data_IF_744901027384
#
_entry.id   IF_744901027384
#
_cell.length_a   1.000
_cell.length_b   1.000
_cell.length_c   1.000
_cell.angle_alpha   90.00
_cell.angle_beta   90.00
_cell.angle_gamma   90.00
#
_symmetry.space_group_name_H-M   'P 1'
#
loop_
_entity.id
_entity.type
_entity.pdbx_description
1 polymer ?
#
# COMPACT_ATOMS: atom_id res chain seq x y z
N UNK A 1 -6.11 0.52 -38.12
CA UNK A 1 -5.96 1.72 -36.75
C UNK A 1 -6.12 1.42 -35.58
N UNK A 2 -4.72 1.05 -34.74
CA UNK A 2 -4.59 1.35 -33.29
C UNK A 2 -4.95 2.21 -33.03
N UNK A 3 -6.41 2.26 -32.21
CA UNK A 3 -7.43 3.38 -31.30
C UNK A 3 -6.59 3.29 -30.25
N UNK A 4 -5.72 4.60 -30.10
CA UNK A 4 -5.09 5.59 -28.26
C UNK A 4 -5.82 5.15 -27.70
N UNK A 5 -6.79 4.41 -27.73
CA UNK A 5 -8.51 3.97 -26.30
C UNK A 5 -7.99 2.76 -26.18
N UNK A 6 -6.74 1.45 -26.44
CA UNK A 6 -7.23 -0.24 -25.75
C UNK A 6 -7.90 -0.25 -24.58
N UNK A 7 -8.39 0.73 -23.88
CA UNK A 7 -8.91 0.92 -22.63
C UNK A 7 -10.66 1.19 -22.74
N UNK A 8 -11.01 1.57 -23.57
CA UNK A 8 -12.01 2.10 -23.82
C UNK A 8 -12.89 1.61 -25.14
N UNK A 9 -12.15 0.56 -25.26
CA UNK A 9 -13.32 -0.10 -26.68
C UNK A 9 -14.46 -1.28 -25.69
N UNK A 10 -14.57 -2.03 -26.66
CA UNK A 10 -15.54 -2.85 -26.47
C UNK A 10 -15.57 -3.84 -25.35
N UNK A 11 -14.60 -3.48 -24.56
CA UNK A 11 -14.20 -4.82 -23.63
C UNK A 11 -13.93 -4.16 -22.59
N UNK A 12 -14.60 -2.77 -22.03
CA UNK A 12 -14.52 -2.21 -20.78
C UNK A 12 -16.10 -2.37 -20.12
N UNK A 13 -15.90 -3.15 -19.17
CA UNK A 13 -17.44 -3.22 -18.32
C UNK A 13 -16.90 -3.05 -16.89
N UNK A 14 -17.73 -1.93 -16.81
CA UNK A 14 -17.75 -1.03 -15.30
C UNK A 14 -18.89 -1.42 -14.42
N UNK A 15 -19.34 -3.06 -14.70
CA UNK A 15 -20.56 -3.43 -14.19
C UNK A 15 -19.82 -4.32 -12.67
N UNK A 16 -18.60 -4.82 -12.87
CA UNK A 16 -18.09 -5.59 -11.79
C UNK A 16 -17.43 -4.57 -11.13
N UNK A 17 -16.79 -3.37 -10.98
CA UNK A 17 -16.28 -2.91 -10.02
C UNK A 17 -16.83 -1.85 -9.87
N UNK A 18 -18.06 -1.54 -10.26
CA UNK A 18 -19.34 -0.25 -9.43
C UNK A 18 -18.94 -0.23 -7.99
N UNK A 19 -19.13 -1.61 -7.46
CA UNK A 19 -18.85 -1.85 -5.44
C UNK A 19 -17.65 -1.34 -5.22
N UNK A 20 -16.86 -1.30 -5.84
CA UNK A 20 -15.37 -0.50 -4.90
C UNK A 20 -15.74 0.71 -5.57
N UNK A 21 -16.14 1.44 -7.22
CA UNK A 21 -15.66 2.34 -7.05
C UNK A 21 -16.63 3.77 -6.46
N UNK A 22 -18.32 3.05 -6.76
CA UNK A 22 -18.87 4.05 -5.60
C UNK A 22 -18.64 4.60 -4.34
N UNK A 23 -18.30 3.45 -4.02
CA UNK A 23 -18.03 3.94 -2.48
C UNK A 23 -16.63 5.24 -2.55
N UNK A 24 -15.85 5.52 -2.79
CA UNK A 24 -14.74 6.10 -3.49
C UNK A 24 -15.27 7.74 -3.96
N UNK A 25 -15.63 7.25 -4.91
CA UNK A 25 -16.06 8.51 -5.58
C UNK A 25 -17.63 9.41 -4.71
N UNK A 26 -18.26 8.47 -3.61
CA UNK A 26 -18.89 9.24 -2.60
C UNK A 26 -18.25 9.47 -1.64
N UNK A 27 -17.28 9.34 -1.56
CA UNK A 27 -16.38 9.29 -0.50
C UNK A 27 -15.74 11.01 -0.76
N UNK A 28 -15.70 11.10 -2.14
CA UNK A 28 -14.92 12.43 -2.43
C UNK A 28 -16.08 13.80 -2.69
N UNK A 29 -17.29 13.03 -3.15
CA UNK A 29 -18.48 13.67 -2.74
C UNK A 29 -18.46 14.42 -1.89
N UNK A 30 -18.40 13.49 -0.39
CA UNK A 30 -18.78 14.32 0.76
C UNK A 30 -17.20 14.87 1.72
N UNK A 31 -16.34 14.39 1.02
CA UNK A 31 -15.00 15.54 1.29
C UNK A 31 -15.29 17.04 0.46
N UNK A 32 -16.16 16.76 -0.87
CA UNK A 32 -16.02 18.01 -1.79
C UNK A 32 -17.00 18.84 -0.29
N UNK A 33 -18.64 18.20 -0.22
CA UNK A 33 -19.37 19.09 0.42
C UNK A 33 -18.98 19.93 2.12
N UNK A 34 -17.55 18.92 2.34
CA UNK A 34 -17.07 19.59 3.73
C UNK A 34 -16.13 20.68 3.28
N UNK A 35 -15.82 20.71 2.25
CA UNK A 35 -14.29 21.89 1.69
C UNK A 35 -15.53 23.22 1.73
N UNK A 36 -16.49 22.84 0.40
CA UNK A 36 -17.59 23.57 0.38
C UNK A 36 -18.22 24.03 1.90
N UNK A 37 -18.67 23.58 2.51
CA UNK A 37 -18.90 24.12 4.02
C UNK A 37 -17.95 24.76 4.43
N UNK A 38 -16.81 24.77 4.66
CA UNK A 38 -15.66 25.32 5.00
C UNK A 38 -14.69 25.97 4.34
N UNK A 39 -15.33 27.05 3.30
CA UNK A 39 -14.90 27.66 2.41
C UNK A 39 -13.89 28.55 2.53
N UNK A 40 -13.45 29.01 3.49
CA UNK A 40 -12.76 29.53 4.36
C UNK A 40 -11.19 29.29 4.37
N UNK A 41 -10.82 27.97 4.03
CA UNK A 41 -9.88 26.91 3.47
C UNK A 41 -9.58 26.63 1.79
N UNK A 42 -10.42 27.46 1.22
CA UNK A 42 -10.72 27.13 -0.30
C UNK A 42 -10.09 28.31 -1.05
N UNK A 43 -8.91 28.56 -1.49
CA UNK A 43 -8.75 29.29 -2.02
C UNK A 43 -9.05 29.67 -3.72
N UNK A 44 -9.48 28.47 -4.39
CA UNK A 44 -9.97 28.10 -5.60
C UNK A 44 -11.02 26.43 -5.63
N UNK A 45 -11.83 26.68 -6.56
CA UNK A 45 -12.43 25.63 -6.48
C UNK A 45 -11.71 24.28 -6.88
N UNK A 46 -10.71 24.37 -7.59
CA UNK A 46 -10.15 23.15 -8.13
C UNK A 46 -9.09 22.55 -6.73
N UNK A 47 -8.93 23.17 -5.55
CA UNK A 47 -8.75 22.52 -4.87
C UNK A 47 -9.85 22.35 -3.94
N UNK A 48 -11.27 22.49 -4.13
CA UNK A 48 -12.32 22.07 -3.05
C UNK A 48 -12.60 20.48 -3.43
N UNK A 49 -11.95 19.52 -3.60
CA UNK A 49 -11.67 18.28 -4.18
C UNK A 49 -11.03 17.81 -4.50
N UNK A 50 -10.15 16.76 -4.36
CA UNK A 50 -9.04 15.48 -4.24
C UNK A 50 -9.18 15.67 -5.95
N UNK A 51 -8.71 16.25 -6.77
CA UNK A 51 -8.82 16.09 -8.14
C UNK A 51 -7.61 14.53 -8.37
N UNK A 52 -6.77 14.50 -8.16
CA UNK A 52 -5.38 13.71 -8.02
C UNK A 52 -6.09 12.47 -7.69
N UNK A 53 -6.62 12.15 -6.43
CA UNK A 53 -7.44 10.93 -6.08
C UNK A 53 -8.49 10.59 -7.41
N UNK A 54 -9.29 11.51 -7.38
CA UNK A 54 -10.61 11.12 -9.31
C UNK A 54 -9.71 10.65 -9.82
N UNK A 55 -8.69 11.43 -10.46
CA UNK A 55 -7.87 9.98 -11.32
C UNK A 55 -7.48 9.05 -11.06
N UNK A 56 -6.54 8.91 -9.79
CA UNK A 56 -6.32 7.49 -9.52
C UNK A 56 -7.23 6.37 -9.15
N UNK A 57 -8.56 7.09 -8.59
CA UNK A 57 -9.15 5.48 -9.22
C UNK A 57 -10.26 5.40 -10.08
N UNK A 58 -9.67 6.25 -11.13
CA UNK A 58 -9.98 6.31 -12.72
C UNK A 58 -9.43 5.24 -13.48
N UNK A 59 -7.59 5.96 -12.93
CA UNK A 59 -6.53 4.85 -13.37
C UNK A 59 -7.07 3.66 -13.07
N UNK A 60 -7.49 2.92 -11.58
CA UNK A 60 -7.51 2.17 -10.87
C UNK A 60 -8.56 1.16 -11.57
N UNK A 61 -9.57 2.11 -11.72
CA UNK A 61 -10.62 1.26 -12.86
C UNK A 61 -10.22 0.85 -13.95
N UNK A 62 -9.67 1.31 -14.61
CA UNK A 62 -9.15 1.25 -16.48
C UNK A 62 -7.92 -0.28 -15.85
N UNK A 63 -7.33 -0.19 -15.15
CA UNK A 63 -5.97 -0.96 -15.01
C UNK A 63 -6.89 -2.72 -14.98
N UNK A 64 -7.75 -2.21 -13.42
CA UNK A 64 -8.71 -3.10 -13.23
C UNK A 64 -9.35 -3.95 -13.91
N UNK A 65 -9.98 -3.20 -14.71
CA UNK A 65 -10.96 -3.62 -16.11
C UNK A 65 -10.12 -4.76 -17.23
N UNK A 66 -8.46 -3.46 -17.50
CA UNK A 66 -7.94 -4.78 -18.62
C UNK A 66 -7.42 -6.15 -17.33
N UNK A 67 -6.70 -6.17 -16.57
CA UNK A 67 -7.05 -7.34 -15.86
C UNK A 67 -7.70 -8.47 -15.74
N UNK A 68 -8.87 -7.97 -15.69
CA UNK A 68 -10.16 -8.89 -15.34
C UNK A 68 -10.51 -9.59 -16.99
N UNK A 69 -10.34 -8.77 -18.14
CA UNK A 69 -10.68 -8.77 -19.07
C UNK A 69 -9.38 -9.98 -19.69
N UNK A 70 -8.03 -9.81 -19.60
CA UNK A 70 -6.95 -11.17 -19.57
C UNK A 70 -6.53 -11.44 -17.85
N UNK A 71 -6.45 -12.01 -17.81
CA UNK A 71 -6.27 -13.02 -16.16
C UNK A 71 -4.91 -13.20 -16.84
N UNK A 72 -4.44 -13.67 -17.49
CA UNK A 72 -2.62 -14.09 -18.13
C UNK A 72 -1.89 -13.07 -17.77
N UNK A 73 -2.48 -11.29 -17.99
CA UNK A 73 -1.71 -10.31 -17.64
C UNK A 73 -1.01 -10.59 -16.69
N UNK A 74 -1.34 -11.00 -15.36
CA UNK A 74 -0.93 -10.76 -14.21
C UNK A 74 0.40 -11.06 -13.69
N UNK A 75 0.57 -12.22 -14.18
CA UNK A 75 2.50 -12.59 -14.05
C UNK A 75 3.45 -11.63 -14.52
N UNK A 76 2.68 -10.90 -15.55
CA UNK A 76 3.80 -9.95 -16.26
C UNK A 76 4.02 -8.84 -15.75
N UNK A 77 2.55 -8.32 -15.22
CA UNK A 77 2.60 -6.86 -14.46
C UNK A 77 3.76 -7.23 -13.48
N UNK A 78 3.24 -8.12 -12.55
CA UNK A 78 3.84 -8.86 -11.01
C UNK A 78 5.30 -8.78 -11.78
N UNK A 79 5.96 -9.91 -12.44
CA UNK A 79 6.98 -9.78 -13.34
C UNK A 79 7.84 -8.55 -13.51
N UNK A 80 7.32 -7.49 -13.90
CA UNK A 80 7.63 -6.20 -14.32
C UNK A 80 8.23 -5.55 -13.15
N UNK A 81 7.04 -5.51 -12.33
CA UNK A 81 7.15 -4.83 -11.14
C UNK A 81 8.49 -5.45 -9.96
N UNK A 82 8.77 -6.97 -10.04
CA UNK A 82 10.09 -7.22 -9.41
C UNK A 82 11.00 -6.52 -10.46
N UNK A 83 11.45 -6.42 -11.63
CA UNK A 83 12.45 -6.59 -12.53
C UNK A 83 12.69 -5.11 -12.79
N UNK A 84 11.24 -3.83 -12.43
CA UNK A 84 11.64 -2.54 -11.94
C UNK A 84 12.28 -2.34 -11.11
N UNK A 85 12.29 -3.21 -9.95
CA UNK A 85 13.10 -2.86 -8.11
C UNK A 85 14.37 -3.23 -8.18
N UNK A 86 14.65 -4.33 -9.29
CA UNK A 86 15.82 -4.36 -9.66
C UNK A 86 16.68 -3.89 -10.62
N UNK A 87 16.08 -3.04 -11.19
CA UNK A 87 16.42 -1.69 -12.06
C UNK A 87 16.86 -0.59 -11.07
N UNK A 88 16.15 -0.35 -10.15
CA UNK A 88 15.80 0.59 -8.96
C UNK A 88 17.80 0.27 -8.29
N UNK A 89 17.62 -0.85 -7.99
CA UNK A 89 18.74 -1.22 -7.03
C UNK A 89 19.85 -0.97 -7.75
N UNK A 90 19.74 -1.64 -9.35
CA UNK A 90 21.19 -0.96 -9.96
C UNK A 90 21.34 0.05 -10.10
N UNK A 91 20.81 1.42 -9.85
CA UNK A 91 20.63 2.23 -10.65
C UNK A 91 21.27 2.89 -8.73
N UNK A 92 20.77 2.35 -7.67
CA UNK A 92 21.21 2.71 -6.62
C UNK A 92 23.03 2.28 -6.46
N UNK A 93 23.01 0.91 -6.32
CA UNK A 93 24.62 0.53 -6.53
C UNK A 93 25.56 1.45 -7.66
N UNK A 94 24.98 1.91 -8.51
CA UNK A 94 25.67 2.14 -9.26
C UNK A 94 25.80 4.01 -9.03
N UNK A 95 25.14 4.43 -7.91
CA UNK A 95 24.80 6.24 -7.56
C UNK A 95 24.13 6.84 -8.58
N UNK A 96 23.56 6.14 -9.11
CA UNK A 96 23.10 7.06 -10.28
C UNK A 96 21.46 7.59 -9.69
N UNK A 97 21.28 8.88 -9.76
CA UNK A 97 20.44 9.96 -9.04
C UNK A 97 20.45 9.48 -7.38
N UNK A 98 21.09 9.17 -6.88
CA UNK A 98 21.45 8.70 -5.43
C UNK A 98 21.64 10.25 -4.63
N UNK A 99 20.69 10.05 -3.72
CA UNK A 99 20.91 11.24 -2.54
C UNK A 99 20.71 11.25 -1.09
N UNK A 100 21.54 11.57 -0.40
CA UNK A 100 21.32 11.21 0.94
C UNK A 100 20.61 12.45 1.79
N UNK A 101 19.55 12.06 2.86
CA UNK A 101 18.92 13.22 3.54
C UNK A 101 18.62 12.05 5.16
N UNK A 102 19.76 12.63 6.06
CA UNK A 102 20.17 12.12 7.34
C UNK A 102 20.38 11.15 7.36
N UNK A 103 21.48 10.64 6.02
CA UNK A 103 21.89 8.92 6.11
C UNK A 103 20.69 8.53 5.54
N UNK A 104 19.83 9.01 4.76
CA UNK A 104 18.67 7.93 4.27
C UNK A 104 18.72 8.15 2.40
N UNK A 105 18.42 6.85 2.41
CA UNK A 105 18.65 7.03 0.56
C UNK A 105 17.00 7.01 0.04
N UNK A 106 17.80 8.52 -0.44
CA UNK A 106 16.99 9.25 -1.89
C UNK A 106 17.31 8.80 -2.83
N UNK A 107 16.55 8.23 -4.23
CA UNK A 107 16.14 7.92 -5.74
C UNK A 107 15.97 9.12 -6.40
N UNK A 108 16.53 9.73 -7.12
CA UNK A 108 15.71 11.08 -7.54
C UNK A 108 14.72 11.93 -6.78
N UNK A 109 14.89 11.85 -5.61
CA UNK A 109 14.26 12.67 -4.75
C UNK A 109 13.06 11.85 -4.53
N UNK A 110 12.84 10.91 -4.70
CA UNK A 110 11.81 9.93 -3.93
C UNK A 110 11.94 9.78 -2.21
N UNK A 111 10.98 10.01 -1.70
CA UNK A 111 11.14 9.45 -0.19
C UNK A 111 11.09 8.17 0.02
N UNK A 112 12.12 8.08 0.97
CA UNK A 112 12.71 7.11 1.64
C UNK A 112 11.55 5.80 2.10
N UNK A 113 10.72 6.44 2.73
CA UNK A 113 9.76 5.41 3.04
C UNK A 113 8.82 4.63 2.16
N UNK A 114 8.68 5.49 0.94
CA UNK A 114 7.97 4.83 -0.35
C UNK A 114 8.62 3.97 -1.02
N UNK A 115 9.96 4.33 -1.43
CA UNK A 115 11.18 3.67 -1.42
C UNK A 115 11.18 1.95 -1.21
N UNK A 116 11.19 2.02 0.35
CA UNK A 116 11.40 0.76 1.08
C UNK A 116 9.82 -0.36 1.11
N UNK A 117 8.57 1.05 0.81
CA UNK A 117 7.35 0.08 0.95
C UNK A 117 7.36 -0.49 -0.78
N UNK A 118 7.81 0.14 -1.45
CA UNK A 118 8.06 -0.76 -3.18
C UNK A 118 9.09 -1.88 -2.74
N UNK A 119 9.89 -1.75 -2.47
CA UNK A 119 11.01 -2.75 -2.30
C UNK A 119 10.25 -3.74 -1.35
N UNK A 120 9.62 -3.57 -0.18
CA UNK A 120 9.07 -4.55 0.37
C UNK A 120 8.13 -5.38 0.08
N UNK A 121 7.16 -4.87 -0.93
CA UNK A 121 5.95 -5.00 -2.23
C UNK A 121 6.67 -6.24 -3.12
N UNK A 122 8.08 -5.98 -3.63
CA UNK A 122 8.28 -6.58 -4.50
C UNK A 122 8.91 -7.91 -4.00
N UNK A 123 9.19 -7.83 -2.83
CA UNK A 123 9.90 -8.95 -2.09
C UNK A 123 9.29 -9.92 -1.45
N UNK A 124 7.63 -9.79 -1.66
CA UNK A 124 6.77 -10.36 -0.69
C UNK A 124 5.94 -11.21 -2.24
N UNK A 125 6.32 -10.14 -3.12
CA UNK A 125 5.93 -11.03 -4.96
C UNK A 125 6.78 -11.93 -4.93
N UNK A 126 8.11 -11.26 -4.93
CA UNK A 126 9.15 -13.17 -5.70
C UNK A 126 9.06 -13.92 -4.54
N UNK A 127 9.31 -13.80 -3.26
CA UNK A 127 8.93 -14.77 -2.10
C UNK A 127 7.87 -15.62 -2.02
N UNK A 128 6.77 -15.18 -2.48
CA UNK A 128 5.62 -15.94 -2.95
C UNK A 128 5.55 -17.14 -4.01
N UNK A 129 6.34 -17.03 -5.14
CA UNK A 129 6.70 -17.35 -6.32
C UNK A 129 7.67 -18.80 -5.46
N UNK A 130 8.29 -18.86 -4.53
CA UNK A 130 8.89 -19.81 -3.99
C UNK A 130 8.28 -21.00 -3.11
N UNK A 131 7.34 -20.11 -2.17
CA UNK A 131 6.54 -20.52 -1.46
C UNK A 131 5.23 -22.10 -2.30
N UNK A 132 4.89 -21.04 -3.32
CA UNK A 132 4.13 -21.60 -4.15
C UNK A 132 4.56 -23.05 -4.80
N UNK A 133 5.82 -23.48 -4.95
CA UNK A 133 6.45 -24.49 -5.03
C UNK A 133 7.83 -24.44 -4.63
N UNK A 134 8.02 -25.04 -3.92
CA UNK A 134 9.50 -25.15 -3.30
C UNK A 134 10.35 -26.20 -4.18
N UNK A 135 11.45 -25.62 -5.07
CA UNK A 135 12.91 -26.27 -5.57
C UNK A 135 13.98 -25.84 -4.93
N UNK A 136 15.07 -26.15 -4.93
CA UNK A 136 16.60 -25.73 -4.24
C UNK A 136 16.85 -24.86 -5.40
N UNK A 137 16.72 -24.98 -6.65
CA UNK A 137 16.90 -24.11 -7.93
C UNK A 137 16.12 -22.82 -7.95
N UNK A 138 15.04 -22.93 -6.97
CA UNK A 138 14.31 -21.85 -7.08
C UNK A 138 14.47 -20.71 -6.01
N UNK A 139 15.27 -21.71 -4.67
CA UNK A 139 15.43 -21.29 -3.42
C UNK A 139 16.27 -20.12 -3.98
N UNK A 140 17.57 -21.00 -4.43
CA UNK A 140 18.83 -19.75 -5.35
C UNK A 140 18.58 -18.42 -5.75
N UNK A 141 17.68 -18.98 -7.11
CA UNK A 141 17.17 -18.06 -7.50
C UNK A 141 16.33 -17.02 -7.35
N UNK A 142 15.36 -17.46 -6.91
CA UNK A 142 14.33 -16.42 -5.73
C UNK A 142 15.53 -15.51 -4.40
N UNK A 143 16.33 -16.10 -3.74
CA UNK A 143 16.97 -15.67 -2.49
C UNK A 143 17.74 -14.59 -3.39
N UNK A 144 18.44 -14.98 -4.25
CA UNK A 144 19.34 -13.87 -5.06
C UNK A 144 18.51 -12.71 -5.89
N UNK A 145 17.01 -12.86 -6.29
CA UNK A 145 16.30 -11.31 -6.37
C UNK A 145 15.96 -10.43 -5.09
N UNK A 146 15.82 -11.67 -3.83
CA UNK A 146 15.58 -11.34 -2.60
C UNK A 146 16.39 -10.25 -2.04
N UNK A 147 17.79 -10.60 -2.01
CA UNK A 147 19.03 -9.51 -1.81
C UNK A 147 18.77 -8.59 -2.00
N UNK A 148 19.07 -8.01 -3.34
CA UNK A 148 18.57 -6.72 -3.87
C UNK A 148 17.54 -5.93 -2.80
N UNK A 149 15.86 -6.30 -2.77
CA UNK A 149 14.97 -5.76 -2.09
C UNK A 149 15.39 -5.80 -0.32
N UNK A 150 15.79 -6.46 -0.21
CA UNK A 150 15.94 -6.21 1.20
C UNK A 150 17.01 -4.88 1.73
N UNK A 151 18.45 -5.22 0.53
CA UNK A 151 19.25 -3.77 0.86
C UNK A 151 18.73 -2.58 0.12
N UNK A 152 17.82 -2.32 -0.65
CA UNK A 152 17.03 -1.30 -0.35
C UNK A 152 15.63 -0.96 0.34
N UNK A 153 15.70 -2.53 1.44
CA UNK A 153 14.59 -2.09 2.41
C UNK A 153 15.34 -1.27 3.37
N UNK A 154 16.90 -1.56 3.92
CA UNK A 154 17.90 -1.13 4.71
C UNK A 154 18.49 0.05 4.77
N UNK A 155 18.70 0.44 3.10
CA UNK A 155 19.62 1.37 2.88
C UNK A 155 18.28 2.73 2.99
N UNK A 156 16.64 2.30 2.72
CA UNK A 156 15.81 3.49 2.98
C UNK A 156 15.45 3.71 4.29
N UNK A 157 16.41 3.01 5.52
CA UNK A 157 16.30 3.43 6.87
C UNK A 157 15.11 3.39 7.05
N UNK A 158 13.79 2.97 6.39
CA UNK A 158 12.70 2.97 6.86
C UNK A 158 11.66 1.44 7.35
N UNK A 159 11.73 2.11 8.78
CA UNK A 159 11.04 1.08 9.95
C UNK A 159 9.87 0.28 9.74
N UNK A 160 8.98 1.18 9.38
CA UNK A 160 7.77 0.58 8.24
C UNK A 160 7.86 -0.29 7.23
N UNK A 161 8.98 0.04 6.20
CA UNK A 161 8.88 -1.15 4.97
C UNK A 161 9.65 -2.53 5.62
N UNK A 162 10.67 -2.38 6.63
CA UNK A 162 11.14 -3.28 7.43
C UNK A 162 9.54 -4.05 7.73
N UNK A 163 9.12 -3.44 9.03
CA UNK A 163 7.88 -4.32 9.66
C UNK A 163 6.81 -4.99 8.42
N UNK A 164 6.49 -4.03 7.29
CA UNK A 164 5.94 -4.48 6.44
C UNK A 164 6.21 -5.99 5.79
N UNK A 165 7.77 -5.85 5.87
CA UNK A 165 8.58 -7.77 4.75
C UNK A 165 7.79 -8.84 5.92
N UNK A 166 8.25 -8.61 6.93
CA UNK A 166 7.72 -9.67 8.47
C UNK A 166 6.20 -9.83 8.47
N UNK A 167 5.68 -8.49 8.65
CA UNK A 167 3.85 -8.54 8.52
C UNK A 167 3.57 -9.36 7.26
N UNK A 168 4.21 -9.32 6.51
CA UNK A 168 3.94 -10.15 4.48
C UNK A 168 4.06 -11.57 4.93
N UNK A 169 4.97 -11.97 5.44
CA UNK A 169 5.84 -13.03 5.38
C UNK A 169 4.55 -13.96 6.20
N UNK A 170 4.27 -13.02 7.63
CA UNK A 170 3.57 -13.73 8.51
C UNK A 170 2.17 -14.04 8.02
N UNK A 171 1.36 -13.06 7.28
CA UNK A 171 0.51 -13.29 6.30
C UNK A 171 0.32 -14.24 5.59
N UNK A 172 1.27 -14.58 4.50
CA UNK A 172 1.77 -15.47 3.95
C UNK A 172 2.01 -16.94 3.98
N UNK A 173 2.43 -16.79 5.53
CA UNK A 173 2.70 -18.65 5.64
C UNK A 173 1.57 -18.60 6.85
N UNK A 174 0.62 -17.28 7.31
CA UNK A 174 -0.69 -17.75 8.20
C UNK A 174 -1.57 -18.53 7.38
N UNK A 175 -2.02 -18.09 5.90
CA UNK A 175 -2.72 -18.29 5.28
C UNK A 175 -2.60 -19.39 4.14
N UNK A 176 -1.16 -19.87 4.33
CA UNK A 176 -0.52 -20.98 3.74
C UNK A 176 -1.63 -21.95 3.83
N UNK A 177 -1.92 -22.99 2.59
CA UNK A 177 -2.56 -24.26 2.63
C UNK A 177 -1.49 -25.61 2.78
N UNK A 178 -0.72 -25.55 4.18
CA UNK A 178 0.04 -26.74 4.47
C UNK A 178 -0.48 -27.57 5.68
N UNK A 179 0.64 -28.93 5.94
CA UNK A 179 0.18 -29.42 7.20
C UNK A 179 0.49 -28.92 8.37
N UNK A 180 0.00 -28.51 9.01
CA UNK A 180 0.40 -28.02 11.18
C UNK A 180 1.82 -28.21 10.97
N UNK A 181 2.21 -29.44 10.98
CA UNK A 181 4.05 -29.62 11.07
C UNK A 181 5.18 -28.83 9.92
N UNK A 182 4.65 -29.15 8.85
CA UNK A 182 5.41 -27.71 8.12
C UNK A 182 5.09 -26.86 8.11
N UNK A 183 3.83 -25.78 8.37
CA UNK A 183 3.94 -24.28 9.22
C UNK A 183 4.41 -24.02 10.14
N UNK A 184 4.74 -25.60 10.86
CA UNK A 184 5.24 -24.65 12.51
C UNK A 184 7.07 -24.82 11.78
N UNK A 185 7.33 -25.67 10.90
CA UNK A 185 8.91 -25.64 10.11
C UNK A 185 9.32 -24.18 9.55
N UNK A 186 8.54 -23.98 8.82
CA UNK A 186 8.27 -22.80 7.73
C UNK A 186 8.49 -21.50 8.92
N UNK A 187 7.37 -21.21 9.67
CA UNK A 187 7.42 -20.38 10.80
C UNK A 187 8.80 -20.43 11.64
N UNK A 188 9.51 -21.60 12.35
CA UNK A 188 10.61 -21.42 12.78
C UNK A 188 12.11 -21.02 11.60
N UNK A 189 11.78 -21.83 11.05
CA UNK A 189 13.23 -21.24 9.80
C UNK A 189 12.58 -19.80 9.52
N UNK A 190 11.26 -19.46 9.03
CA UNK A 190 11.44 -17.69 8.84
C UNK A 190 11.46 -16.98 9.80
N UNK A 191 11.54 -17.41 11.32
CA UNK A 191 11.96 -16.38 12.65
C UNK A 191 13.25 -16.56 13.06
N UNK A 192 13.86 -17.77 12.91
CA UNK A 192 15.41 -17.96 12.98
C UNK A 192 15.57 -16.85 11.44
N UNK A 193 15.79 -16.64 10.23
CA UNK A 193 15.75 -16.12 9.47
C UNK A 193 15.72 -14.61 9.86
N UNK A 194 14.84 -14.25 10.04
CA UNK A 194 14.64 -12.92 10.51
C UNK A 194 15.07 -12.39 11.58
N UNK A 195 15.57 -13.45 12.73
CA UNK A 195 16.79 -12.46 13.70
C UNK A 195 18.06 -12.46 13.07
N UNK A 196 18.50 -13.44 12.21
CA UNK A 196 19.64 -13.49 11.45
C UNK A 196 19.61 -12.12 10.87
N UNK A 197 18.93 -11.65 10.26
CA UNK A 197 18.89 -10.50 9.41
C UNK A 197 18.67 -9.23 10.12
N UNK A 198 17.63 -9.39 10.91
CA UNK A 198 17.58 -8.46 12.19
C UNK A 198 18.64 -7.65 13.00
N UNK A 199 19.75 -8.76 12.82
CA UNK A 199 21.03 -8.60 13.66
C UNK A 199 22.06 -8.14 13.10
N UNK A 200 22.03 -8.46 11.93
CA UNK A 200 23.02 -8.55 11.02
C UNK A 200 22.56 -6.85 10.19
N UNK A 201 21.75 -6.49 10.14
CA UNK A 201 21.22 -4.77 9.84
C UNK A 201 21.25 -4.27 11.38
N UNK A 202 20.89 -4.39 12.25
CA UNK A 202 21.84 -3.77 13.81
C UNK A 202 23.25 -3.67 13.37
N UNK A 203 23.80 -4.47 13.23
CA UNK A 203 25.64 -4.43 13.31
C UNK A 203 25.88 -3.50 12.12
N UNK A 204 25.36 -3.68 10.65
CA UNK A 204 26.16 -2.94 9.86
C UNK A 204 25.19 -1.54 9.14
N UNK A 205 24.48 -1.36 10.00
CA UNK A 205 23.29 -0.40 9.60
C UNK A 205 22.98 0.67 10.82
N UNK A 206 24.09 1.43 11.27
CA UNK A 206 23.72 2.42 12.65
C UNK A 206 22.09 3.15 12.35
N UNK A 207 22.21 3.66 11.35
CA UNK A 207 21.00 4.93 11.52
C UNK A 207 19.67 3.91 11.66
N UNK A 208 20.00 2.63 10.87
CA UNK A 208 18.72 1.71 11.02
C UNK A 208 18.30 1.25 12.51
N UNK A 209 19.54 0.96 13.42
CA UNK A 209 19.75 0.62 14.50
C UNK A 209 18.99 1.80 15.50
N UNK A 210 19.87 2.73 15.47
CA UNK A 210 19.48 3.94 16.00
C UNK A 210 17.76 4.43 16.00
N UNK A 211 17.27 4.00 14.70
CA UNK A 211 15.91 4.37 14.73
C UNK A 211 14.97 3.13 15.25
N UNK A 212 15.48 2.20 15.28
CA UNK A 212 14.76 0.97 15.96
C UNK A 212 14.79 0.97 17.27
N UNK A 213 15.88 1.51 18.20
CA UNK A 213 15.95 1.81 19.40
C UNK A 213 15.11 2.74 19.77
N UNK A 214 15.00 3.85 19.21
CA UNK A 214 14.30 5.01 19.49
C UNK A 214 13.33 4.32 20.23
N UNK A 215 12.24 3.63 18.72
CA UNK A 215 10.98 3.13 18.75
C UNK A 215 10.51 2.00 19.93
N UNK A 216 11.63 1.36 19.87
CA UNK A 216 11.45 0.49 21.18
C UNK A 216 11.68 1.08 22.66
N UNK A 217 12.05 2.17 22.96
CA UNK A 217 12.62 2.45 23.79
C UNK A 217 11.42 4.24 24.42
N UNK A 218 11.53 5.09 23.65
CA UNK A 218 10.37 6.36 23.92
C UNK A 218 9.51 6.36 22.95
N UNK A 219 8.59 4.82 22.80
CA UNK A 219 7.86 4.91 21.69
C UNK A 219 7.63 5.68 21.20
N UNK A 220 8.67 6.46 20.53
CA UNK A 220 8.10 7.58 19.64
C UNK A 220 8.12 6.69 18.03
N UNK A 221 7.38 6.89 17.65
CA UNK A 221 6.94 6.55 15.76
C UNK A 221 7.28 7.71 15.19
N UNK A 222 7.75 8.70 15.36
CA UNK A 222 8.21 9.96 14.64
C UNK A 222 7.04 10.66 14.54
N UNK A 223 5.90 10.71 14.66
CA UNK A 223 4.05 10.85 14.29
C UNK A 223 3.00 10.88 15.72
N UNK A 224 3.41 10.85 17.04
CA UNK A 224 2.81 10.85 18.29
C UNK A 224 2.02 12.40 17.97
N UNK A 225 2.59 13.14 18.03
CA UNK A 225 2.47 14.37 17.79
C UNK A 225 1.36 14.82 16.79
N UNK A 226 1.69 14.27 15.64
CA UNK A 226 0.56 14.47 14.60
C UNK A 226 -0.65 13.79 14.24
N UNK A 227 -0.50 12.45 15.59
CA UNK A 227 -1.90 11.23 15.46
C UNK A 227 -2.79 12.31 16.49
N UNK A 228 -1.96 13.08 17.70
CA UNK A 228 -2.74 13.31 18.70
C UNK A 228 -3.72 14.76 17.88
N UNK A 229 -2.56 15.44 17.74
CA UNK A 229 -3.69 16.86 16.76
C UNK A 229 -5.01 16.19 16.08
N UNK A 230 -4.69 15.01 15.17
CA UNK A 230 -5.54 14.70 14.39
C UNK A 230 -6.53 14.20 15.15
N UNK A 231 -6.52 13.29 16.04
CA UNK A 231 -7.45 13.16 16.49
C UNK A 231 -8.40 13.95 17.61
N UNK A 232 -7.99 14.48 18.02
CA UNK A 232 -8.37 16.12 18.65
C UNK A 232 -9.41 17.09 17.63
N UNK A 233 -8.53 17.43 16.23
CA UNK A 233 -9.22 17.88 15.25
C UNK A 233 -10.60 16.80 14.65
N UNK A 234 -10.48 15.58 14.84
CA UNK A 234 -11.73 14.82 14.46
C UNK A 234 -12.93 14.67 15.76
N UNK A 235 -12.31 14.99 17.09
CA UNK A 235 -13.30 15.35 17.82
C UNK A 235 -13.91 16.85 17.79
N UNK A 236 -13.43 17.67 17.32
CA UNK A 236 -14.29 18.60 17.15
C UNK A 236 -14.80 18.68 15.87
N UNK A 237 -14.33 18.15 14.78
CA UNK A 237 -15.04 17.76 13.46
C UNK A 237 -15.75 16.53 13.03
N UNK A 238 -16.32 15.54 14.35
CA UNK A 238 -16.74 14.34 14.07
C UNK A 238 -17.72 13.79 12.98
N UNK A 239 -18.94 15.08 12.33
CA UNK A 239 -19.95 14.42 11.38
C UNK A 239 -19.51 15.30 10.22
N UNK A 240 -18.76 16.56 9.93
CA UNK A 240 -18.68 17.26 8.87
C UNK A 240 -16.99 17.40 9.27
N UNK A 241 -16.66 17.29 8.11
CA UNK A 241 -14.56 17.22 8.21
C UNK A 241 -14.64 18.56 8.25
N UNK A 242 -13.27 18.81 7.70
CA UNK A 242 -12.42 20.64 7.21
C UNK A 242 -12.51 20.63 5.97
N UNK A 243 -12.90 19.31 5.02
CA UNK A 243 -12.71 19.32 3.82
C UNK A 243 -10.99 19.32 3.77
N UNK A 244 -10.72 18.77 1.66
CA UNK A 244 -9.34 18.13 1.54
C UNK A 244 -8.65 19.54 2.21
N UNK A 245 -8.50 21.03 1.65
CA UNK A 245 -7.63 21.77 1.51
C UNK A 245 -7.50 22.34 3.18
N UNK A 246 -8.85 22.02 4.32
CA UNK A 246 -8.93 22.28 5.65
C UNK A 246 -8.01 21.43 6.29
N UNK A 247 -7.36 20.39 5.78
CA UNK A 247 -6.53 19.56 6.48
C UNK A 247 -5.10 19.76 7.40
N UNK A 248 -4.93 20.68 6.24
CA UNK A 248 -3.16 21.01 6.51
C UNK A 248 -3.42 22.30 7.52
N UNK A 249 -4.60 23.29 7.23
CA UNK A 249 -4.83 24.34 7.88
C UNK A 249 -4.62 24.07 9.91
N UNK A 250 -5.93 22.67 10.09
CA UNK A 250 -6.48 22.06 10.85
C UNK A 250 -4.95 21.80 11.34
N UNK A 251 -4.13 21.00 10.95
CA UNK A 251 -3.12 20.25 11.41
C UNK A 251 -2.09 21.10 11.99
N UNK A 252 -2.10 22.59 11.21
CA UNK A 252 -1.10 23.25 12.18
C UNK A 252 -1.61 24.09 13.48
N UNK A 253 -3.34 24.54 12.92
CA UNK A 253 -3.92 25.09 14.06
C UNK A 253 -3.69 24.31 15.68
N UNK A 254 -3.54 22.70 15.57
CA UNK A 254 -3.45 21.55 16.57
C UNK A 254 -2.37 21.65 16.95
N UNK A 255 -1.31 21.37 16.31
CA UNK A 255 -0.08 20.77 16.52
C UNK A 255 1.37 21.94 15.80
N UNK A 256 1.16 23.37 15.78
CA UNK A 256 1.97 23.90 14.81
C UNK A 256 2.72 23.54 13.91
N UNK A 257 2.53 22.18 13.28
CA UNK A 257 3.02 21.37 12.45
C UNK A 257 2.79 21.53 10.95
N UNK A 258 3.19 21.86 10.19
CA UNK A 258 2.09 22.07 8.44
C UNK A 258 2.85 20.71 8.17
N UNK A 259 1.98 19.94 8.30
CA UNK A 259 2.08 18.56 7.76
C UNK A 259 1.01 17.48 8.15
N UNK A 260 0.17 16.93 7.27
CA UNK A 260 -0.56 15.95 7.50
C UNK A 260 -0.92 14.75 8.17
N UNK A 261 -1.29 14.31 8.38
CA UNK A 261 -1.38 13.04 10.03
C UNK A 261 -0.36 12.28 9.74
N UNK A 262 0.36 11.68 8.79
CA UNK A 262 0.90 10.31 8.34
C UNK A 262 0.43 9.56 7.72
N UNK A 263 -0.70 8.92 8.39
CA UNK A 263 -1.62 7.84 8.52
C UNK A 263 -3.38 8.64 6.90
N UNK A 264 -3.52 7.71 6.52
CA UNK A 264 -4.89 7.84 5.23
C UNK A 264 -6.16 7.38 6.29
N UNK A 265 -5.94 7.27 7.03
CA UNK A 265 -7.43 6.80 8.02
C UNK A 265 -7.61 8.27 8.50
N UNK A 266 -6.44 8.88 9.39
CA UNK A 266 -6.82 9.96 10.13
C UNK A 266 -7.41 11.38 9.46
N UNK A 267 -6.58 10.81 7.69
CA UNK A 267 -6.48 11.88 6.82
C UNK A 267 -7.67 11.88 5.78
N UNK A 268 -8.46 10.80 5.58
CA UNK A 268 -10.20 11.04 5.06
C UNK A 268 -10.68 11.28 6.16
N UNK A 269 -10.57 10.67 8.04
CA UNK A 269 -11.34 11.32 8.56
C UNK A 269 -11.59 12.80 9.00
N UNK A 270 -10.46 13.33 8.85
CA UNK A 270 -10.28 14.86 9.21
C UNK A 270 -11.12 15.56 8.00
N UNK A 271 -10.73 14.54 6.51
CA UNK A 271 -11.20 16.29 5.99
C UNK A 271 -12.87 15.77 5.34
N UNK A 272 -13.08 14.75 5.43
CA UNK A 272 -14.40 14.13 4.92
C UNK A 272 -15.50 13.08 6.35
N UNK A 273 -15.05 13.48 7.41
CA UNK A 273 -15.67 13.66 8.41
C UNK A 273 -16.68 11.64 8.76
N UNK A 274 -17.07 11.48 9.17
CA UNK A 274 -17.16 10.32 9.68
C UNK A 274 -18.16 9.16 8.53
N UNK A 275 -18.84 10.02 8.04
CA UNK A 275 -19.66 9.55 7.01
C UNK A 275 -18.53 9.36 5.30
N UNK A 276 -16.95 10.07 5.41
CA UNK A 276 -15.98 10.17 4.70
C UNK A 276 -15.20 8.60 4.64
N UNK A 277 -15.31 8.83 5.82
CA UNK A 277 -14.43 7.26 6.47
C UNK A 277 -15.19 6.14 6.52
N UNK A 278 -16.00 6.14 6.63
CA UNK A 278 -17.38 4.67 6.92
C UNK A 278 -17.45 4.50 5.60
N UNK A 279 -17.83 5.38 4.29
CA UNK A 279 -17.22 5.01 2.68
C UNK A 279 -16.24 4.20 2.51
N UNK A 280 -14.75 4.84 3.16
CA UNK A 280 -13.51 4.28 2.58
C UNK A 280 -13.20 2.57 3.04
N UNK A 281 -13.73 2.73 4.14
CA UNK A 281 -14.13 1.62 5.06
C UNK A 281 -14.82 0.12 3.99
N UNK A 282 -15.74 0.85 4.00
CA UNK A 282 -16.73 -0.04 3.16
C UNK A 282 -16.26 -0.10 1.72
N UNK A 283 -15.18 0.21 1.12
CA UNK A 283 -14.14 0.28 -0.01
C UNK A 283 -13.39 -0.70 0.02
N UNK A 284 -12.97 -0.75 1.51
CA UNK A 284 -11.75 -2.31 1.72
C UNK A 284 -12.28 -3.18 2.25
N UNK A 285 -13.85 -3.03 3.08
CA UNK A 285 -14.25 -4.24 3.71
C UNK A 285 -14.64 -5.10 2.55
N UNK A 286 -15.26 -4.34 1.68
CA UNK A 286 -16.03 -4.98 0.14
C UNK A 286 -14.49 -5.79 -0.66
N UNK A 287 -13.50 -5.59 -0.64
CA UNK A 287 -12.43 -5.98 -1.36
C UNK A 287 -11.67 -6.80 -0.25
N UNK A 288 -11.46 -6.75 0.60
CA UNK A 288 -11.07 -7.61 1.67
C UNK A 288 -11.75 -9.00 1.78
N UNK A 289 -13.44 -8.96 1.86
CA UNK A 289 -13.99 -9.91 1.63
C UNK A 289 -14.24 -10.44 -0.16
N UNK A 290 -13.96 -10.29 -1.28
CA UNK A 290 -13.89 -10.72 -2.18
C UNK A 290 -12.26 -11.22 -2.12
N UNK A 291 -10.97 -10.88 -1.85
CA UNK A 291 -10.17 -12.09 -1.93
C UNK A 291 -9.97 -12.79 -0.56
N UNK A 292 -10.74 -13.06 0.32
CA UNK A 292 -10.98 -13.83 1.17
C UNK A 292 -11.76 -14.95 0.60
N UNK A 293 -12.74 -14.39 -0.25
CA UNK A 293 -13.38 -15.62 -1.16
C UNK A 293 -13.03 -16.26 -2.21
N UNK A 294 -11.82 -15.10 -3.15
CA UNK A 294 -10.26 -15.91 -3.83
C UNK A 294 -10.03 -16.53 -3.21
N UNK A 295 -8.90 -16.32 -2.41
CA UNK A 295 -8.25 -17.06 -1.56
C UNK A 295 -9.36 -18.53 -0.82
N UNK A 296 -10.15 -18.76 -0.45
CA UNK A 296 -10.85 -19.63 -0.67
C UNK A 296 -11.43 -20.68 -1.53
N UNK A 297 -11.59 -20.22 -2.84
CA UNK A 297 -11.09 -21.00 -3.92
C UNK A 297 -10.37 -21.42 -4.53
N UNK A 298 -9.01 -20.71 -4.47
CA UNK A 298 -7.64 -21.10 -5.09
C UNK A 298 -6.99 -21.28 -4.33
N UNK A 299 -7.00 -21.59 -2.67
CA UNK A 299 -5.92 -21.14 -2.19
C UNK A 299 -4.61 -20.22 -2.59
N UNK A 300 -4.82 -19.31 -3.35
CA UNK A 300 -3.55 -18.62 -3.72
C UNK A 300 -3.46 -17.49 -2.35
N UNK A 301 -2.53 -17.12 -1.30
CA UNK A 301 -2.72 -16.22 -0.44
C UNK A 301 -1.86 -14.56 -0.72
N UNK A 302 -1.25 -14.88 -1.35
CA UNK A 302 -0.92 -13.66 -1.72
C UNK A 302 -1.29 -12.19 -2.44
N UNK A 303 -2.31 -11.90 -3.18
CA UNK A 303 -3.23 -11.33 -2.87
C UNK A 303 -4.55 -10.74 -1.59
N UNK A 304 -3.71 -11.56 -0.59
CA UNK A 304 -4.56 -11.20 0.86
C UNK A 304 -3.45 -10.93 1.20
N UNK A 305 -1.98 -10.74 1.10
CA UNK A 305 -0.58 -10.50 1.67
C UNK A 305 -0.44 -8.87 0.90
N UNK A 306 -0.61 -8.82 -0.26
CA UNK A 306 -0.66 -7.64 -0.92
C UNK A 306 -1.36 -6.61 -0.69
N UNK A 307 -2.64 -7.27 -0.01
CA UNK A 307 -3.84 -6.18 0.25
C UNK A 307 -3.46 -5.84 1.81
N UNK A 308 -3.62 -6.60 2.75
CA UNK A 308 -2.66 -6.30 4.70
C UNK A 308 -1.34 -5.12 4.19
N UNK A 309 -0.53 -5.35 3.24
CA UNK A 309 0.85 -4.52 3.14
C UNK A 309 0.78 -3.40 2.48
N UNK A 310 -0.25 -2.97 1.38
CA UNK A 310 -0.92 -2.15 1.35
C UNK A 310 -1.33 -1.09 2.12
N UNK A 311 -2.43 -2.02 2.89
CA UNK A 311 -3.78 -0.76 4.05
C UNK A 311 -2.17 -0.85 4.96
N UNK A 312 -1.57 -1.07 5.78
CA UNK A 312 -0.50 -1.29 6.24
C UNK A 312 0.47 -0.20 6.09
N UNK A 313 1.03 0.22 5.05
CA UNK A 313 1.65 0.76 3.87
C UNK A 313 0.86 2.57 4.54
N UNK A 314 -0.34 2.32 4.14
CA UNK A 314 -1.33 3.83 3.48
C UNK A 314 -1.37 4.27 5.08
N UNK A 315 -1.49 3.31 6.25
CA UNK A 315 -1.95 3.88 7.57
C UNK A 315 -0.62 4.46 8.09
N UNK A 316 0.58 3.72 7.76
CA UNK A 316 1.60 5.07 8.10
C UNK A 316 2.69 5.72 7.30
N UNK A 317 1.62 6.03 6.09
CA UNK A 317 2.66 6.89 5.17
C UNK A 317 1.47 8.38 4.78
N UNK A 318 1.75 9.30 4.88
CA UNK A 318 1.67 10.68 4.66
C UNK A 318 1.43 10.99 3.21
N UNK A 319 0.18 11.83 2.57
CA UNK A 319 -0.08 11.73 1.56
C UNK A 319 -0.67 10.42 0.47
N UNK A 320 -0.68 9.07 1.04
CA UNK A 320 -0.88 7.79 0.40
C UNK A 320 -2.41 7.90 -0.59
N UNK A 321 -3.19 8.63 -0.09
CA UNK A 321 -4.17 8.79 -1.01
C UNK A 321 -3.80 9.49 -2.52
N UNK A 322 -2.95 10.28 -2.34
CA UNK A 322 -2.21 10.66 -3.87
C UNK A 322 -1.02 10.05 -4.48
N UNK A 323 -1.28 8.75 -4.02
CA UNK A 323 0.21 7.92 -4.53
C UNK A 323 -0.29 6.66 -5.51
N UNK A 324 0.52 6.69 -6.40
CA UNK A 324 -0.20 6.16 -7.37
C UNK A 324 0.27 4.57 -7.38
N UNK A 325 1.23 4.27 -6.61
CA UNK A 325 1.79 2.53 -6.06
C UNK A 325 0.38 2.35 -5.27
N UNK A 326 -0.62 2.51 -4.27
CA UNK A 326 -1.51 2.23 -3.83
C UNK A 326 -2.63 1.45 -4.72
N UNK A 327 -3.09 3.06 -5.91
CA UNK A 327 -3.86 2.91 -6.12
C UNK A 327 -3.81 1.89 -7.53
N UNK A 328 -2.66 1.49 -8.24
CA UNK A 328 -1.94 0.07 -8.86
C UNK A 328 -2.65 -1.10 -7.96
N UNK A 329 -1.92 -1.13 -6.67
CA UNK A 329 -1.91 -2.69 -6.01
C UNK A 329 -3.52 -2.61 -6.03
N UNK A 330 -4.30 -1.65 -5.62
CA UNK A 330 -5.82 -1.91 -5.98
C UNK A 330 -6.56 -2.22 -6.78
N UNK A 331 -6.10 -1.75 -7.93
CA UNK A 331 -6.35 -2.29 -9.57
C UNK A 331 -6.31 -3.46 -9.96
N UNK A 332 -4.52 -3.94 -9.01
CA UNK A 332 -4.31 -5.44 -9.27
C UNK A 332 -5.07 -6.23 -8.92
N UNK A 333 -5.21 -6.04 -7.03
CA UNK A 333 -6.12 -6.70 -6.72
C UNK A 333 -7.39 -6.61 -7.01
N UNK A 334 -8.09 -5.73 -7.43
CA UNK A 334 -9.91 -5.90 -8.08
C UNK A 334 -10.00 -6.68 -9.26
N UNK A 335 -8.72 -6.30 -10.39
CA UNK A 335 -9.18 -7.02 -11.30
C UNK A 335 -8.47 -8.50 -11.80
N UNK A 336 -7.43 -9.45 -10.61
CA UNK A 336 -7.19 -10.28 -10.80
C UNK A 336 -8.01 -11.47 -9.85
N UNK A 337 -9.22 -10.75 -8.98
CA UNK A 337 -10.48 -11.61 -8.10
C UNK A 337 -11.42 -11.52 -8.53
N UNK A 338 -11.91 -10.46 -9.42
CA UNK A 338 -13.30 -9.97 -9.74
C UNK A 338 -13.82 -10.99 -10.63
N UNK A 339 -13.25 -12.02 -11.24
CA UNK A 339 -13.99 -13.33 -11.94
C UNK A 339 -14.78 -14.14 -10.80
N UNK A 340 -14.30 -14.25 -9.80
CA UNK A 340 -14.72 -15.44 -9.07
C UNK A 340 -15.77 -14.59 -8.17
N UNK A 341 -16.51 -13.70 -7.90
CA UNK A 341 -18.24 -12.97 -7.75
C UNK A 341 -18.57 -13.30 -8.99
N UNK A 342 -18.29 -13.40 -10.05
CA UNK A 342 -19.18 -13.49 -11.31
C UNK A 342 -19.59 -15.31 -11.52
N UNK A 343 -18.78 -16.22 -11.10
CA UNK A 343 -18.97 -17.71 -11.26
C UNK A 343 -19.45 -17.90 -9.97
N UNK A 344 -19.01 -16.99 -8.32
CA UNK A 344 -19.94 -17.65 -7.56
C UNK A 344 -21.82 -17.34 -7.60
N UNK A 345 -22.28 -16.28 -8.19
CA UNK A 345 -23.03 -16.21 -8.44
C UNK A 345 -24.41 -17.17 -9.46
N UNK A 346 -23.09 -17.94 -10.16
CA UNK A 346 -23.64 -18.97 -11.40
C UNK A 346 -24.18 -20.33 -10.79
N UNK A 347 -23.58 -20.23 -9.50
CA UNK A 347 -23.92 -21.66 -8.56
C UNK A 347 -24.88 -21.51 -7.65
N UNK A 348 -25.15 -20.34 -6.71
CA UNK A 348 -26.38 -20.07 -6.37
C UNK A 348 -27.46 -19.24 -7.13
#
# INVERSE_FOLDING_TARGET
MATWVPLIGRNFQFAPFKRFVAPLILMLVVGFVCSALNSEYVTELRYAYEYRTLLLIVLMTFIAAHLYHKPKTLPIILNSYIASMLVVFYLVSTGNGVTYEHGRLLLFGENPNVMGAKAALAFLIAISGLINKFSFTRLIVIGAICIPFVGLVATSGSRGAFVSMFLGLAVLLYFRRTSVLNKWILIIVAAFGSTLLITYLLETNPLMADRLLETVEDGDTGRNVLWDAAFDIIKDNLIIGAGFEGVIPKMYQYSGIYLVPHNIFLYVFIAAGLPGIILFMIFLFRLAKMLFVHFKATGESLNLVLFVIVIFNMSKQGGSIRKILFWFFFAVLIGSTAHVISYVKQKN
#
